data_IF_817079462661
#
_entry.id   IF_817079462661
#
_cell.length_a   1.000
_cell.length_b   1.000
_cell.length_c   1.000
_cell.angle_alpha   90.00
_cell.angle_beta   90.00
_cell.angle_gamma   90.00
#
_symmetry.space_group_name_H-M   'P 1'
#
loop_
_entity.id
_entity.type
_entity.pdbx_description
1 polymer ?
#
# COMPACT_ATOMS: atom_id res chain seq x y z
N UNK A 1 33.36 29.46 -24.40
CA UNK A 1 32.27 28.97 -22.54
C UNK A 1 31.58 27.87 -23.07
N UNK A 2 32.54 26.39 -22.41
CA UNK A 2 33.91 26.09 -21.34
C UNK A 2 32.85 24.66 -21.39
N UNK A 3 33.36 23.79 -21.57
CA UNK A 3 34.19 22.62 -21.21
C UNK A 3 33.79 22.46 -19.53
N UNK A 4 33.28 21.29 -19.68
CA UNK A 4 34.32 20.09 -19.49
C UNK A 4 33.87 18.49 -19.80
N UNK A 5 34.37 17.92 -20.18
CA UNK A 5 34.57 16.01 -20.55
C UNK A 5 35.56 16.15 -19.59
N UNK A 6 35.76 15.26 -18.94
CA UNK A 6 36.91 14.66 -18.10
C UNK A 6 36.50 13.02 -18.42
N UNK A 7 37.45 12.68 -19.90
CA UNK A 7 38.32 11.35 -19.12
C UNK A 7 39.73 11.28 -19.18
N UNK A 8 40.26 10.45 -17.96
CA UNK A 8 41.40 10.05 -17.86
C UNK A 8 41.61 8.24 -17.77
N UNK A 9 42.67 8.32 -18.39
CA UNK A 9 43.61 6.92 -18.29
C UNK A 9 44.88 6.95 -18.49
N UNK A 10 45.36 6.59 -17.29
CA UNK A 10 46.78 5.67 -17.18
C UNK A 10 47.10 5.71 -15.92
N UNK A 11 47.91 4.71 -15.39
CA UNK A 11 47.88 3.42 -15.73
C UNK A 11 48.88 2.25 -14.57
N UNK A 12 49.01 0.85 -14.87
CA UNK A 12 49.27 -0.27 -14.47
C UNK A 12 50.53 -0.42 -13.73
N UNK A 13 50.96 -1.52 -13.23
CA UNK A 13 50.14 -3.01 -13.02
C UNK A 13 50.40 -3.45 -11.46
N UNK A 14 49.74 -5.07 -11.12
CA UNK A 14 50.17 -6.22 -10.44
C UNK A 14 49.91 -5.72 -8.98
N UNK A 15 48.46 -6.75 -8.87
CA UNK A 15 48.52 -7.34 -7.34
C UNK A 15 47.34 -8.37 -8.23
N UNK A 16 47.94 -9.87 -8.15
CA UNK A 16 47.22 -11.24 -8.59
C UNK A 16 46.04 -11.13 -7.40
N UNK A 17 45.24 -10.86 -7.07
CA UNK A 17 44.30 -11.17 -6.25
C UNK A 17 43.20 -12.26 -6.30
N UNK A 18 42.84 -13.19 -6.17
CA UNK A 18 41.71 -14.89 -6.46
C UNK A 18 40.45 -13.55 -7.16
N UNK A 19 40.38 -13.74 -8.71
CA UNK A 19 39.41 -14.01 -8.90
C UNK A 19 38.56 -15.05 -8.62
N UNK A 20 37.74 -15.25 -7.47
CA UNK A 20 37.10 -16.74 -7.75
C UNK A 20 36.29 -17.05 -9.01
N UNK A 21 36.20 -17.51 -10.14
CA UNK A 21 34.92 -17.99 -10.85
C UNK A 21 33.62 -18.30 -10.16
N UNK A 22 32.98 -17.27 -10.21
CA UNK A 22 31.84 -17.61 -9.80
C UNK A 22 31.36 -18.56 -11.18
N UNK A 23 31.20 -19.52 -10.40
CA UNK A 23 30.49 -20.62 -11.74
C UNK A 23 29.33 -20.54 -12.03
N UNK A 24 28.85 -19.48 -12.82
CA UNK A 24 27.89 -19.64 -13.64
C UNK A 24 27.37 -20.38 -14.95
N UNK A 25 27.41 -21.43 -14.88
CA UNK A 25 27.39 -22.91 -15.12
C UNK A 25 26.40 -22.30 -16.90
N UNK A 26 26.99 -23.04 -17.97
CA UNK A 26 26.10 -22.55 -18.81
C UNK A 26 24.46 -22.61 -19.10
N UNK A 27 24.15 -24.06 -18.16
CA UNK A 27 22.52 -24.09 -18.28
C UNK A 27 21.90 -23.33 -17.51
N UNK A 28 22.38 -22.23 -17.00
CA UNK A 28 21.66 -21.29 -16.39
C UNK A 28 21.45 -20.32 -16.72
N UNK A 29 21.76 -19.70 -17.96
CA UNK A 29 21.35 -18.53 -18.79
C UNK A 29 19.86 -18.91 -19.55
N UNK A 30 20.05 -20.10 -19.91
CA UNK A 30 18.93 -20.01 -21.06
C UNK A 30 17.21 -20.45 -20.69
N UNK A 31 17.43 -21.14 -19.19
CA UNK A 31 16.50 -21.57 -18.32
C UNK A 31 15.90 -20.02 -17.59
N UNK A 32 16.92 -19.20 -17.32
CA UNK A 32 16.87 -17.68 -16.97
C UNK A 32 15.89 -16.62 -18.05
N UNK A 33 16.64 -17.21 -19.32
CA UNK A 33 15.67 -16.18 -20.10
C UNK A 33 14.51 -16.37 -20.37
N UNK A 34 14.19 -17.80 -20.71
CA UNK A 34 12.28 -18.26 -20.62
C UNK A 34 11.77 -18.02 -19.62
N UNK A 35 12.68 -17.82 -17.91
CA UNK A 35 11.72 -17.77 -17.23
C UNK A 35 11.17 -16.35 -16.95
N UNK A 36 12.34 -14.99 -17.11
CA UNK A 36 12.09 -14.21 -17.52
C UNK A 36 11.11 -13.75 -18.79
N UNK A 37 11.11 -14.60 -19.58
CA UNK A 37 10.33 -13.71 -20.53
C UNK A 37 8.85 -14.92 -20.28
N UNK A 38 8.41 -15.74 -19.48
CA UNK A 38 7.50 -16.54 -18.88
C UNK A 38 6.74 -15.46 -18.19
N UNK A 39 7.60 -14.62 -17.15
CA UNK A 39 7.19 -13.53 -16.10
C UNK A 39 6.47 -12.13 -17.23
N UNK A 40 7.47 -12.30 -18.07
CA UNK A 40 6.39 -10.57 -18.77
C UNK A 40 5.52 -11.24 -19.58
N UNK A 41 5.03 -12.08 -20.23
CA UNK A 41 3.93 -12.98 -20.53
C UNK A 41 2.89 -13.51 -19.54
N UNK A 42 3.08 -13.59 -18.34
CA UNK A 42 2.45 -13.52 -17.42
C UNK A 42 1.51 -12.14 -17.34
N UNK A 43 2.46 -10.96 -17.11
CA UNK A 43 2.31 -10.31 -16.86
C UNK A 43 1.46 -9.34 -17.92
N UNK A 44 1.96 -9.68 -19.67
CA UNK A 44 0.88 -8.96 -20.26
C UNK A 44 -0.39 -9.74 -20.73
N UNK A 45 -0.62 -10.52 -20.70
CA UNK A 45 -2.20 -11.80 -20.32
C UNK A 45 -2.68 -11.40 -19.34
N UNK A 46 -2.26 -10.66 -18.11
CA UNK A 46 -3.18 -10.48 -16.88
C UNK A 46 -3.59 -9.10 -17.38
N UNK A 47 -2.35 -8.07 -17.37
CA UNK A 47 -3.29 -7.18 -18.23
C UNK A 47 -4.48 -6.63 -19.40
N UNK A 48 -3.55 -7.57 -20.30
CA UNK A 48 -5.03 -7.50 -21.05
C UNK A 48 -6.35 -8.04 -20.55
N UNK A 49 -6.25 -9.45 -19.73
CA UNK A 49 -7.18 -9.57 -19.37
C UNK A 49 -8.24 -8.60 -18.52
N UNK A 50 -7.81 -8.00 -17.21
CA UNK A 50 -7.84 -7.12 -16.56
C UNK A 50 -8.51 -5.63 -17.54
N UNK A 51 -8.46 -5.56 -18.58
CA UNK A 51 -8.70 -4.37 -19.43
C UNK A 51 -7.95 -3.10 -19.33
N UNK A 52 -6.49 -3.49 -18.33
CA UNK A 52 -5.27 -2.71 -18.07
C UNK A 52 -4.75 -2.35 -19.11
N UNK A 53 -4.44 -0.79 -19.41
CA UNK A 53 -3.23 -0.71 -20.65
C UNK A 53 -2.25 -0.96 -20.43
N UNK A 54 -1.38 -1.90 -21.49
CA UNK A 54 0.12 -2.30 -21.12
C UNK A 54 0.78 -0.61 -20.88
N UNK A 55 0.64 0.14 -21.09
CA UNK A 55 1.51 1.71 -21.25
C UNK A 55 1.59 1.81 -19.44
N UNK A 56 0.37 1.23 -18.80
CA UNK A 56 0.33 2.04 -17.24
C UNK A 56 1.36 1.29 -17.04
N UNK A 57 1.41 0.16 -16.61
CA UNK A 57 2.28 -1.03 -15.87
C UNK A 57 3.82 -1.86 -16.93
N UNK A 58 4.93 -1.54 -16.10
CA UNK A 58 6.02 -1.95 -16.47
C UNK A 58 6.61 -3.21 -15.82
N UNK A 59 6.81 -4.33 -16.47
CA UNK A 59 7.59 -5.17 -15.17
C UNK A 59 9.31 -5.53 -15.33
N UNK A 60 9.83 -5.17 -14.18
CA UNK A 60 11.17 -5.17 -14.08
C UNK A 60 11.87 -6.20 -13.17
N UNK A 61 12.53 -7.50 -14.00
CA UNK A 61 13.05 -8.73 -12.89
C UNK A 61 14.11 -8.89 -12.83
N UNK A 62 14.47 -8.40 -11.37
CA UNK A 62 15.54 -8.65 -10.31
C UNK A 62 15.87 -9.63 -10.06
N UNK A 63 17.16 -9.59 -9.90
CA UNK A 63 17.92 -10.83 -8.70
C UNK A 63 17.40 -10.53 -7.30
N UNK A 64 16.95 -11.80 -6.72
CA UNK A 64 16.78 -11.94 -5.20
C UNK A 64 18.40 -12.45 -4.48
N UNK A 65 18.84 -11.69 -3.75
CA UNK A 65 19.44 -12.73 -3.13
C UNK A 65 18.63 -13.65 -1.79
N UNK A 66 18.89 -14.48 -1.82
CA UNK A 66 18.22 -15.31 -0.90
C UNK A 66 19.90 -16.04 -0.20
N UNK A 67 19.49 -15.79 1.39
CA UNK A 67 20.27 -15.93 2.31
C UNK A 67 20.76 -17.59 2.26
N UNK A 68 21.53 -17.90 1.68
CA UNK A 68 22.24 -19.69 2.10
C UNK A 68 21.39 -20.60 0.84
N UNK A 69 20.61 -19.61 -0.30
CA UNK A 69 20.23 -21.08 -1.15
C UNK A 69 20.23 -20.05 -2.72
N UNK A 70 20.42 -20.38 -3.72
CA UNK A 70 19.82 -20.03 -5.27
C UNK A 70 19.67 -18.92 -5.50
N UNK A 71 19.91 -18.18 -6.10
CA UNK A 71 19.37 -16.48 -6.81
C UNK A 71 17.46 -16.89 -7.11
N UNK A 72 16.56 -16.18 -6.74
CA UNK A 72 15.12 -16.29 -6.92
C UNK A 72 15.09 -14.62 -7.99
N UNK A 73 14.21 -15.44 -8.56
CA UNK A 73 13.72 -13.98 -9.29
C UNK A 73 12.31 -12.89 -9.09
N UNK A 74 12.47 -11.33 -8.61
CA UNK A 74 12.07 -10.98 -8.42
C UNK A 74 11.51 -10.10 -8.90
N UNK A 75 10.11 -9.79 -9.42
CA UNK A 75 9.42 -8.67 -10.51
C UNK A 75 8.97 -7.73 -9.64
N UNK A 76 9.78 -6.65 -10.28
CA UNK A 76 8.94 -5.18 -9.56
C UNK A 76 8.16 -4.19 -10.51
N UNK A 77 6.54 -4.16 -10.40
CA UNK A 77 5.62 -3.54 -10.98
C UNK A 77 5.97 -2.29 -11.20
N UNK A 78 6.27 -1.52 -12.41
CA UNK A 78 6.65 -0.25 -12.02
C UNK A 78 5.40 0.87 -12.67
N UNK A 79 4.36 1.30 -12.09
CA UNK A 79 3.37 1.88 -12.44
C UNK A 79 3.65 2.98 -12.83
N UNK A 80 3.25 3.21 -13.86
CA UNK A 80 3.35 5.04 -14.78
C UNK A 80 2.49 5.74 -15.03
N UNK A 81 1.20 5.20 -14.60
CA UNK A 81 -0.25 6.16 -14.40
C UNK A 81 -0.47 5.77 -13.49
N UNK A 82 -1.08 7.30 -12.85
CA UNK A 82 -2.02 7.32 -11.72
C UNK A 82 -3.56 7.16 -11.77
N UNK A 83 -3.44 5.73 -11.84
CA UNK A 83 -5.66 5.68 -11.67
C UNK A 83 -6.11 5.04 -10.64
N UNK A 84 -6.65 5.76 -9.67
CA UNK A 84 -6.87 5.80 -8.32
C UNK A 84 -7.61 4.23 -8.30
N UNK A 85 -8.05 3.42 -9.42
CA UNK A 85 -8.65 2.14 -9.13
C UNK A 85 -7.18 0.77 -8.78
N UNK A 86 -6.38 1.32 -9.69
CA UNK A 86 -4.85 0.48 -9.53
C UNK A 86 -4.23 0.04 -8.68
N UNK A 87 -3.83 1.04 -7.61
CA UNK A 87 -3.44 0.87 -6.41
C UNK A 87 -5.24 0.03 -5.32
N UNK A 88 -5.87 0.20 -5.41
CA UNK A 88 -6.64 -0.15 -4.83
C UNK A 88 -7.12 -1.50 -5.01
N UNK A 89 -7.05 -2.10 -6.13
CA UNK A 89 -6.92 -3.46 -6.96
C UNK A 89 -5.35 -3.87 -7.10
N UNK A 90 -4.74 -3.65 -6.42
CA UNK A 90 -2.75 -3.87 -6.91
C UNK A 90 -2.85 -5.42 -5.67
N UNK A 91 -3.10 -5.64 -5.06
CA UNK A 91 -3.22 -6.97 -4.49
C UNK A 91 -3.75 -8.16 -5.13
N UNK A 92 -5.25 -7.83 -5.77
CA UNK A 92 -6.22 -8.98 -6.17
C UNK A 92 -5.73 -9.05 -7.33
N UNK A 93 -4.63 -7.63 -8.17
CA UNK A 93 -3.74 -8.15 -9.45
C UNK A 93 -2.45 -9.02 -9.44
N UNK A 94 -1.57 -9.28 -8.12
CA UNK A 94 -0.41 -9.77 -7.57
C UNK A 94 -1.07 -11.26 -7.70
N UNK A 95 -2.45 -11.34 -6.46
CA UNK A 95 -2.93 -12.90 -6.38
C UNK A 95 -3.07 -13.32 -8.18
N UNK A 96 -3.90 -13.01 -9.06
CA UNK A 96 -3.78 -13.24 -10.68
C UNK A 96 -2.68 -14.15 -11.29
N UNK A 97 -1.94 -12.67 -11.57
CA UNK A 97 -0.31 -12.77 -11.60
C UNK A 97 0.08 -14.39 -11.21
N UNK A 98 0.12 -14.15 -9.71
CA UNK A 98 0.81 -15.27 -9.15
C UNK A 98 0.15 -16.67 -9.71
N UNK A 99 -1.69 -16.70 -9.29
CA UNK A 99 -2.18 -17.85 -9.82
C UNK A 99 -1.86 -18.15 -11.05
N UNK A 100 -1.58 -17.27 -12.29
CA UNK A 100 -1.49 -17.90 -13.82
C UNK A 100 0.20 -18.49 -13.99
N UNK A 101 0.90 -17.33 -12.90
CA UNK A 101 2.34 -18.03 -13.28
C UNK A 101 2.42 -19.25 -12.11
N UNK A 102 1.60 -19.78 -11.59
CA UNK A 102 1.56 -21.02 -11.11
C UNK A 102 1.09 -22.23 -12.06
N UNK A 103 0.12 -21.72 -12.72
CA UNK A 103 -0.53 -22.35 -13.64
C UNK A 103 0.18 -22.72 -14.89
N UNK A 104 1.52 -21.98 -15.44
CA UNK A 104 2.26 -22.39 -16.99
C UNK A 104 3.32 -22.90 -15.83
N UNK A 105 3.96 -22.55 -14.74
CA UNK A 105 4.82 -23.18 -14.08
C UNK A 105 4.55 -23.51 -13.04
N UNK A 106 4.47 -24.79 -12.42
CA UNK A 106 3.93 -24.84 -11.10
C UNK A 106 5.55 -25.33 -10.21
N UNK A 107 6.33 -25.45 -10.77
CA UNK A 107 8.00 -25.24 -10.36
C UNK A 107 8.57 -23.90 -9.95
N UNK A 108 7.19 -22.73 -10.18
CA UNK A 108 7.43 -21.55 -9.79
C UNK A 108 8.10 -20.89 -7.94
N UNK A 109 7.63 -21.88 -7.43
CA UNK A 109 7.61 -21.40 -6.01
C UNK A 109 9.06 -21.74 -5.52
N UNK A 110 10.28 -22.39 -6.49
CA UNK A 110 11.40 -22.93 -5.99
C UNK A 110 12.28 -21.85 -6.61
N UNK A 111 11.88 -20.44 -7.94
CA UNK A 111 12.74 -19.70 -8.37
C UNK A 111 12.16 -18.64 -8.07
N UNK A 112 10.84 -18.29 -7.68
CA UNK A 112 10.18 -16.68 -8.28
C UNK A 112 10.09 -16.31 -6.66
N UNK A 113 10.34 -15.03 -5.93
CA UNK A 113 10.56 -14.69 -4.66
C UNK A 113 9.35 -14.07 -4.32
N UNK A 114 8.96 -13.30 -5.40
CA UNK A 114 7.81 -12.20 -5.13
C UNK A 114 7.58 -11.07 -6.10
N UNK A 115 6.63 -10.46 -5.63
CA UNK A 115 6.54 -8.98 -6.13
C UNK A 115 7.03 -7.46 -5.36
N UNK A 116 7.23 -6.81 -6.19
CA UNK A 116 7.15 -5.16 -5.61
C UNK A 116 6.76 -4.49 -6.36
N UNK A 117 6.22 -3.04 -5.61
CA UNK A 117 5.83 -1.88 -6.13
C UNK A 117 6.58 -0.89 -6.45
N UNK A 118 6.60 -0.26 -7.36
CA UNK A 118 7.13 1.54 -7.43
C UNK A 118 6.61 2.05 -7.86
N UNK A 119 6.18 3.26 -8.01
CA UNK A 119 5.59 4.18 -8.71
C UNK A 119 6.51 5.57 -9.84
N UNK A 120 6.46 5.51 -11.04
CA UNK A 120 7.21 6.44 -11.68
C UNK A 120 6.09 7.13 -11.94
N UNK A 121 5.49 8.34 -11.31
CA UNK A 121 4.45 9.18 -12.48
C UNK A 121 5.21 10.20 -12.93
N UNK A 122 4.71 10.62 -13.96
CA UNK A 122 5.53 11.87 -14.53
C UNK A 122 5.16 13.38 -13.81
N UNK A 123 3.98 13.21 -13.78
CA UNK A 123 3.02 14.24 -13.14
C UNK A 123 2.74 13.89 -11.70
N UNK A 124 2.91 14.67 -10.87
CA UNK A 124 2.46 14.97 -9.45
C UNK A 124 1.72 16.00 -8.80
N UNK A 125 0.98 16.68 -10.18
CA UNK A 125 -0.15 17.50 -9.89
C UNK A 125 -1.51 17.02 -9.69
N UNK A 126 -1.91 17.51 -8.30
CA UNK A 126 -3.18 17.43 -7.54
C UNK A 126 -3.25 16.20 -6.69
N UNK A 127 -2.10 15.65 -6.26
CA UNK A 127 -2.23 14.98 -4.84
C UNK A 127 -3.04 15.34 -3.44
N UNK A 128 -4.16 15.10 -3.25
CA UNK A 128 -5.09 15.24 -1.89
C UNK A 128 -3.56 15.23 -0.75
N UNK A 129 -4.15 16.16 -0.09
CA UNK A 129 -2.91 16.04 1.28
C UNK A 129 -3.13 14.47 1.71
N UNK A 130 -2.21 13.88 2.72
CA UNK A 130 -2.44 12.72 3.32
C UNK A 130 -3.81 13.26 4.47
N UNK A 131 -4.44 11.88 4.62
CA UNK A 131 -5.85 12.03 5.19
C UNK A 131 -5.04 12.33 6.82
N UNK A 132 -5.85 12.61 7.76
CA UNK A 132 -5.64 13.18 8.96
C UNK A 132 -5.26 12.11 9.84
N UNK A 133 -4.28 11.63 10.45
CA UNK A 133 -3.30 10.60 11.04
C UNK A 133 -4.81 9.81 11.75
N UNK A 134 -5.77 10.53 12.36
CA UNK A 134 -7.17 9.47 13.07
C UNK A 134 -7.85 8.60 11.92
N UNK A 135 -7.98 9.12 10.96
CA UNK A 135 -8.91 8.71 9.81
C UNK A 135 -8.23 6.92 9.25
N UNK A 136 -6.84 7.03 9.98
CA UNK A 136 -6.57 5.50 9.75
C UNK A 136 -6.61 4.40 10.55
N UNK A 137 -7.15 5.03 11.72
CA UNK A 137 -7.68 3.86 12.88
C UNK A 137 -9.26 4.55 13.27
N UNK A 138 -9.62 5.22 12.54
CA UNK A 138 -11.36 5.46 12.89
C UNK A 138 -12.17 4.69 12.52
N UNK A 139 -13.13 3.87 13.15
CA UNK A 139 -14.03 2.39 12.44
C UNK A 139 -14.44 2.90 10.92
N UNK A 140 -14.38 1.86 10.43
CA UNK A 140 -14.56 2.10 8.81
C UNK A 140 -16.11 2.84 8.83
N UNK A 141 -16.69 3.49 8.08
CA UNK A 141 -17.57 4.10 8.34
C UNK A 141 -18.52 2.58 7.59
N UNK A 142 -20.23 2.56 8.84
CA UNK A 142 -20.66 1.65 8.40
C UNK A 142 -21.55 1.53 6.91
N UNK A 143 -20.81 0.67 5.72
CA UNK A 143 -21.29 0.95 4.94
C UNK A 143 -22.95 0.96 4.78
N UNK A 144 -23.19 2.12 4.40
CA UNK A 144 -24.77 2.60 4.17
C UNK A 144 -25.79 1.21 3.66
N UNK A 145 -26.37 -0.01 4.63
CA UNK A 145 -26.93 -0.89 3.40
C UNK A 145 -27.96 -0.17 2.86
N UNK A 146 -28.10 -0.43 1.53
CA UNK A 146 -29.52 0.47 0.95
C UNK A 146 -30.29 -0.42 1.89
N UNK A 147 -31.00 0.49 2.75
CA UNK A 147 -32.25 0.30 3.30
C UNK A 147 -33.45 -0.25 2.63
N UNK A 148 -34.12 -1.05 2.90
CA UNK A 148 -34.62 -2.26 2.15
C UNK A 148 -36.33 -1.29 2.58
N UNK A 149 -36.54 -0.01 2.52
CA UNK A 149 -37.46 0.90 2.47
C UNK A 149 -37.78 1.18 1.23
N UNK A 150 -37.57 0.90 -0.11
CA UNK A 150 -37.91 1.22 -1.18
C UNK A 150 -38.24 -0.39 -2.18
N UNK A 151 -38.92 -1.11 -1.14
CA UNK A 151 -39.83 -1.96 -2.31
C UNK A 151 -41.59 -1.90 -1.92
N UNK A 152 -42.02 -1.31 -2.78
CA UNK A 152 -43.64 -1.17 -2.23
C UNK A 152 -44.26 0.89 -1.70
N UNK A 153 -43.98 1.81 -3.17
CA UNK A 153 -44.89 2.30 -3.51
C UNK A 153 -45.92 2.24 -4.46
N UNK A 154 -47.18 1.37 -4.72
CA UNK A 154 -47.91 1.35 -5.26
C UNK A 154 -48.43 3.02 -5.75
N UNK A 155 -48.93 3.07 -6.79
CA UNK A 155 -49.63 4.24 -7.10
C UNK A 155 -50.75 4.59 -6.18
N UNK A 156 -51.06 5.48 -5.09
CA UNK A 156 -51.94 5.50 -4.95
C UNK A 156 -52.07 5.96 -2.68
N UNK A 157 -51.15 6.70 -2.64
CA UNK A 157 -51.83 7.71 -0.96
C UNK A 157 -50.97 8.53 -0.77
N UNK A 158 -51.40 9.83 -0.44
CA UNK A 158 -51.03 10.73 0.20
C UNK A 158 -49.46 11.33 0.55
N UNK A 159 -49.02 12.32 0.02
CA UNK A 159 -47.67 13.25 0.83
C UNK A 159 -47.75 12.86 2.34
N UNK A 160 -46.93 13.23 2.74
CA UNK A 160 -46.41 13.45 3.94
C UNK A 160 -44.97 14.38 3.54
N UNK A 161 -45.17 16.02 3.60
CA UNK A 161 -44.16 16.46 3.88
C UNK A 161 -43.85 17.28 4.86
N UNK A 162 -42.51 16.78 5.94
CA UNK A 162 -42.56 17.64 6.84
C UNK A 162 -40.83 16.78 7.63
N UNK A 163 -40.60 18.14 8.18
CA UNK A 163 -38.86 17.91 8.39
C UNK A 163 -39.09 17.10 9.88
N UNK A 164 -38.33 16.16 10.38
CA UNK A 164 -37.88 15.13 11.32
C UNK A 164 -37.31 16.07 11.99
N UNK A 165 -37.61 16.92 12.94
CA UNK A 165 -36.78 17.27 13.97
C UNK A 165 -36.67 16.31 15.39
N UNK A 166 -35.62 16.12 15.55
CA UNK A 166 -35.42 15.10 17.02
C UNK A 166 -35.50 16.13 17.57
N UNK A 167 -36.90 16.11 18.19
CA UNK A 167 -37.00 17.20 19.67
C UNK A 167 -36.63 15.91 20.97
N UNK A 168 -35.45 16.20 21.37
CA UNK A 168 -35.07 15.93 22.67
C UNK A 168 -34.56 17.21 23.20
N UNK A 169 -36.09 17.07 24.33
CA UNK A 169 -36.15 18.89 25.62
C UNK A 169 -34.60 18.63 25.49
N UNK A 170 -33.82 19.97 25.42
CA UNK A 170 -32.88 20.55 25.54
C UNK A 170 -32.40 20.97 26.67
N UNK A 171 -33.18 20.94 27.75
CA UNK A 171 -33.00 20.91 29.23
C UNK A 171 -32.71 19.45 29.99
N UNK A 172 -33.43 18.72 29.25
CA UNK A 172 -32.91 16.84 29.83
C UNK A 172 -31.54 16.61 29.12
N UNK A 173 -30.80 16.84 28.29
CA UNK A 173 -29.61 16.91 27.87
C UNK A 173 -28.62 17.20 28.70
N UNK A 174 -28.92 18.86 28.78
CA UNK A 174 -28.65 19.76 29.43
C UNK A 174 -27.96 19.24 31.36
N UNK A 175 -29.16 18.89 31.95
CA UNK A 175 -29.03 18.02 33.05
C UNK A 175 -28.36 17.00 33.26
N UNK A 176 -28.29 16.30 32.00
CA UNK A 176 -27.38 14.41 31.92
C UNK A 176 -26.37 15.04 31.75
N UNK A 177 -25.56 16.09 31.14
CA UNK A 177 -24.21 16.60 30.76
C UNK A 177 -23.56 17.02 32.22
N UNK A 178 -24.76 17.81 32.53
CA UNK A 178 -23.72 18.44 34.05
C UNK A 178 -23.93 17.02 35.15
N UNK A 179 -24.58 16.58 35.12
CA UNK A 179 -24.82 15.20 36.49
C UNK A 179 -23.14 14.26 35.44
N UNK A 180 -23.15 13.99 34.49
CA UNK A 180 -21.39 13.03 33.88
C UNK A 180 -20.46 14.22 34.20
N UNK A 181 -20.37 15.80 34.12
CA UNK A 181 -19.28 16.65 34.44
C UNK A 181 -18.90 16.54 36.08
N UNK A 182 -20.17 16.21 36.58
CA UNK A 182 -19.93 16.35 38.67
C UNK A 182 -19.32 14.93 38.76
N UNK A 183 -19.55 13.48 38.04
CA UNK A 183 -19.38 12.54 38.17
C UNK A 183 -17.40 12.48 37.62
N UNK A 184 -17.06 13.13 36.64
CA UNK A 184 -15.94 13.37 35.87
C UNK A 184 -14.59 14.12 36.96
N UNK A 185 -15.28 15.29 37.76
CA UNK A 185 -14.73 16.09 38.92
C UNK A 185 -14.51 15.44 39.62
N UNK A 186 -15.05 14.64 40.76
CA UNK A 186 -15.03 13.64 41.47
C UNK A 186 -13.88 12.69 41.38
N UNK A 187 -14.37 12.20 40.08
CA UNK A 187 -13.16 11.06 40.23
C UNK A 187 -11.87 11.29 39.56
N UNK A 188 -11.67 12.65 39.15
CA UNK A 188 -10.38 13.63 39.36
C UNK A 188 -9.53 13.72 40.45
N UNK A 189 -10.63 14.14 41.14
CA UNK A 189 -10.29 14.48 42.88
C UNK A 189 -9.78 13.29 43.57
N UNK A 190 -10.51 12.43 43.48
CA UNK A 190 -10.04 10.87 44.00
C UNK A 190 -8.32 10.56 43.26
N UNK A 191 -8.39 10.69 42.10
CA UNK A 191 -7.21 10.09 41.20
C UNK A 191 -6.07 11.39 41.50
N UNK A 192 -6.30 12.77 41.98
CA UNK A 192 -5.50 13.67 42.62
C UNK A 192 -4.94 13.30 44.05
N UNK A 193 -5.53 12.70 44.61
CA UNK A 193 -5.61 12.07 45.92
C UNK A 193 -4.67 10.63 46.43
N UNK A 194 -4.43 9.84 45.07
CA UNK A 194 -4.31 8.66 45.03
C UNK A 194 -2.93 9.09 44.01
N UNK A 195 -1.83 8.13 45.08
CA UNK A 195 -0.45 8.83 44.18
C UNK A 195 0.02 8.39 42.52
N UNK A 196 0.51 9.14 42.29
CA UNK A 196 1.01 8.82 40.89
C UNK A 196 1.58 10.47 40.20
N UNK A 197 2.52 10.39 40.90
CA UNK A 197 4.04 11.54 40.55
C UNK A 197 4.04 11.87 38.87
N UNK A 198 3.08 12.67 38.18
CA UNK A 198 3.94 13.23 37.08
C UNK A 198 4.80 14.45 37.35
N UNK A 199 6.06 14.15 37.45
CA UNK A 199 7.10 15.07 37.80
C UNK A 199 6.95 15.82 36.21
N UNK A 200 7.22 17.31 36.67
CA UNK A 200 7.50 18.17 35.90
C UNK A 200 8.45 18.41 34.84
N UNK A 201 8.77 17.64 33.82
CA UNK A 201 9.81 17.97 33.06
C UNK A 201 10.75 19.58 33.20
N UNK A 202 11.90 19.21 33.51
CA UNK A 202 12.43 20.14 34.28
C UNK A 202 13.21 20.38 32.63
N UNK A 203 13.69 20.95 32.11
CA UNK A 203 14.38 21.16 30.67
C UNK A 203 16.04 21.61 31.37
N UNK A 204 16.68 20.28 30.54
CA UNK A 204 18.34 20.15 30.51
C UNK A 204 19.06 21.30 30.53
N UNK A 205 19.42 22.22 31.35
CA UNK A 205 20.52 23.14 31.23
C UNK A 205 21.61 22.66 30.50
N UNK A 206 21.93 24.02 29.72
CA UNK A 206 23.32 24.09 28.76
C UNK A 206 24.70 24.18 29.27
#
# INVERSE_FOLDING_TARGET
MGLLAFFRRSGTPASKASESPTSAGPESSTSRGSRKDLLRLVLRDSLFRNGIPAAWLTAEVLRAARQGQQTGLHMRLVLRHADPRLPLHAVALERDLLARLRALDPSADTWFSGFSWSFAFADHVGREPLPHPSTWTAPPPERAQPSKAARETRPGADVIEGPVVIQRKSEDARADLERLLALRDDDLRRQVGGDGAFAATSPGGL
#
